data_IF_051645638905
#
_entry.id   IF_051645638905
#
_cell.length_a   1.000
_cell.length_b   1.000
_cell.length_c   1.000
_cell.angle_alpha   90.00
_cell.angle_beta   90.00
_cell.angle_gamma   90.00
#
_symmetry.space_group_name_H-M   'P 1'
#
loop_
_entity.id
_entity.type
_entity.pdbx_description
1 polymer ?
#
# COMPACT_ATOMS: atom_id res chain seq x y z
N UNK A 1 -2.07 16.31 9.31
CA UNK A 1 -0.52 14.94 8.93
C UNK A 1 -1.00 14.39 7.28
N UNK A 2 -0.14 14.17 6.35
CA UNK A 2 -0.67 13.96 5.16
C UNK A 2 -0.44 12.34 5.37
N UNK A 3 -1.17 11.80 4.80
CA UNK A 3 -1.52 10.53 4.80
C UNK A 3 0.04 9.67 4.17
N UNK A 4 0.33 8.65 4.84
CA UNK A 4 1.69 7.57 4.39
C UNK A 4 1.46 7.48 2.91
N UNK A 5 0.29 7.35 2.32
CA UNK A 5 0.26 6.94 1.14
C UNK A 5 -0.86 7.81 -0.14
N UNK A 6 1.09 7.58 -0.88
CA UNK A 6 0.52 8.34 -2.40
C UNK A 6 -0.57 7.09 -3.10
N UNK A 7 -1.19 7.69 -3.60
CA UNK A 7 -1.93 6.69 -4.54
C UNK A 7 -2.42 7.27 -6.11
N UNK A 8 -2.24 6.91 -7.18
CA UNK A 8 -2.95 7.62 -8.26
C UNK A 8 -3.27 6.58 -8.81
N UNK A 9 -4.74 6.52 -9.42
CA UNK A 9 -5.93 5.68 -10.04
C UNK A 9 -5.53 6.10 -11.18
N UNK A 10 -6.54 5.76 -12.53
CA UNK A 10 -6.44 6.46 -13.92
C UNK A 10 -7.38 5.29 -14.69
N UNK A 11 -8.24 5.44 -14.97
CA UNK A 11 -9.29 4.40 -15.61
C UNK A 11 -9.13 4.97 -17.16
N UNK A 12 -8.79 4.16 -18.04
CA UNK A 12 -8.38 4.10 -19.21
C UNK A 12 -9.55 2.77 -20.20
N UNK A 13 -10.41 3.38 -20.64
CA UNK A 13 -11.52 2.43 -20.58
C UNK A 13 -12.69 1.69 -19.73
N UNK A 14 -12.28 0.59 -20.09
CA UNK A 14 -12.70 -0.89 -18.58
C UNK A 14 -11.53 -0.71 -18.12
N UNK A 15 -10.29 -0.56 -18.22
CA UNK A 15 -9.46 -0.78 -16.85
C UNK A 15 -9.15 0.43 -16.59
N UNK A 16 -8.53 0.19 -15.01
CA UNK A 16 -7.78 1.27 -13.83
C UNK A 16 -6.13 0.30 -13.58
N UNK A 17 -5.72 1.73 -13.82
CA UNK A 17 -4.53 1.24 -13.53
C UNK A 17 -4.49 2.01 -12.40
N UNK A 18 -3.99 0.95 -11.28
CA UNK A 18 -3.63 2.03 -9.58
C UNK A 18 -1.62 1.88 -9.91
N UNK A 19 -1.42 2.79 -9.28
CA UNK A 19 -0.34 2.95 -8.56
C UNK A 19 -0.03 3.79 -7.53
N UNK A 20 0.44 2.65 -5.86
CA UNK A 20 0.53 3.34 -5.22
C UNK A 20 2.11 3.37 -4.20
N UNK A 21 2.73 4.53 -3.84
CA UNK A 21 3.88 4.46 -3.21
C UNK A 21 3.37 4.89 -1.53
N UNK A 22 4.11 3.75 -0.45
CA UNK A 22 3.30 3.54 1.23
C UNK A 22 4.84 4.44 1.51
N UNK A 23 4.76 4.98 2.25
CA UNK A 23 5.98 5.43 2.91
C UNK A 23 6.19 4.74 4.38
N UNK A 24 7.02 3.94 4.57
CA UNK A 24 7.19 2.81 5.66
C UNK A 24 8.59 2.32 5.57
N UNK A 25 9.14 2.25 6.55
CA UNK A 25 10.59 1.40 6.65
C UNK A 25 11.20 -0.04 5.91
N UNK A 26 9.86 -1.31 6.03
CA UNK A 26 9.92 -2.47 5.69
C UNK A 26 11.14 -2.85 6.20
N UNK A 27 11.60 -2.89 7.77
CA UNK A 27 12.84 -3.43 8.47
C UNK A 27 12.61 -5.56 8.28
N UNK A 28 13.64 -5.27 8.04
CA UNK A 28 13.23 -7.10 7.65
C UNK A 28 13.59 -7.87 8.67
N UNK A 29 14.47 -6.95 10.00
CA UNK A 29 14.76 -8.25 11.10
C UNK A 29 16.34 -8.53 11.33
N UNK A 30 16.71 -8.33 9.94
CA UNK A 30 17.90 -9.13 9.57
C UNK A 30 19.63 -8.18 9.78
N UNK A 31 18.87 -6.30 9.58
CA UNK A 31 20.03 -5.64 9.62
C UNK A 31 20.10 -5.22 10.66
N UNK A 32 21.66 -4.88 10.75
CA UNK A 32 22.14 -4.47 12.58
C UNK A 32 22.36 -3.03 11.76
N UNK A 33 21.91 -2.44 13.24
CA UNK A 33 22.48 -0.82 13.23
C UNK A 33 23.78 -0.27 13.14
N UNK A 34 24.43 0.91 13.57
CA UNK A 34 26.12 1.02 13.62
C UNK A 34 26.36 0.79 15.17
N UNK A 35 25.62 0.53 15.78
CA UNK A 35 26.04 0.17 16.90
C UNK A 35 26.01 -1.59 17.14
N UNK A 36 25.59 -2.33 16.03
CA UNK A 36 25.57 -3.38 15.97
C UNK A 36 24.38 -4.13 16.57
N UNK A 37 23.36 -3.53 16.56
CA UNK A 37 21.80 -3.43 17.45
C UNK A 37 21.11 -4.71 16.17
N UNK A 38 20.67 -5.43 16.62
CA UNK A 38 19.89 -5.48 15.75
C UNK A 38 18.09 -4.81 15.45
N UNK A 39 18.07 -4.46 13.87
CA UNK A 39 16.48 -3.89 14.37
C UNK A 39 15.61 -4.83 13.70
N UNK A 40 14.53 -4.16 14.66
CA UNK A 40 13.31 -5.09 15.19
C UNK A 40 12.95 -5.23 13.37
N UNK A 41 12.24 -6.41 13.73
CA UNK A 41 11.52 -6.20 11.58
C UNK A 41 10.04 -5.72 12.06
N UNK A 42 9.90 -4.57 10.90
CA UNK A 42 8.77 -3.36 10.95
C UNK A 42 8.02 -3.67 9.53
N UNK A 43 7.10 -4.23 9.29
CA UNK A 43 6.68 -4.02 7.92
C UNK A 43 5.76 -4.30 7.47
N UNK A 44 4.48 -3.65 7.10
CA UNK A 44 3.31 -3.73 6.53
C UNK A 44 3.01 -5.59 6.23
N UNK A 45 1.91 -6.25 6.94
CA UNK A 45 1.68 -7.15 6.93
C UNK A 45 0.24 -7.33 5.75
N UNK A 46 -0.13 -6.75 5.74
CA UNK A 46 -1.61 -6.38 4.78
C UNK A 46 -2.08 -5.17 4.43
N UNK A 47 -1.98 -5.45 2.51
CA UNK A 47 -2.12 -4.11 2.02
C UNK A 47 -3.57 -4.66 1.41
N UNK A 48 -5.06 -3.77 1.13
CA UNK A 48 -6.42 -3.64 1.15
C UNK A 48 -6.51 -2.39 0.15
N UNK A 49 -6.95 -3.37 -1.13
CA UNK A 49 -7.50 -1.86 -1.85
C UNK A 49 -9.35 -2.56 -2.45
N UNK A 50 -10.02 -1.40 -2.07
CA UNK A 50 -11.52 -1.35 -2.44
C UNK A 50 -12.15 -0.51 -3.24
N UNK A 51 -12.87 -0.73 -4.43
CA UNK A 51 -13.36 0.16 -4.71
C UNK A 51 -15.27 -0.18 -4.94
N UNK A 52 -15.66 0.83 -4.86
CA UNK A 52 -17.50 0.56 -4.58
C UNK A 52 -17.54 -0.90 -3.64
N UNK A 53 -16.94 -0.30 -2.70
CA UNK A 53 -17.40 -1.73 -1.85
C UNK A 53 -17.00 -2.83 -1.79
N UNK A 54 -15.92 -3.55 -2.87
CA UNK A 54 -15.18 -4.40 -3.35
C UNK A 54 -14.23 -4.81 -2.64
N UNK A 55 -13.22 -5.28 -2.66
CA UNK A 55 -11.87 -6.18 -2.59
C UNK A 55 -11.34 -5.80 -3.99
N UNK A 56 -10.89 -5.09 -4.72
CA UNK A 56 -10.32 -5.38 -5.91
C UNK A 56 -9.03 -5.91 -5.88
N UNK A 57 -8.00 -5.98 -4.69
CA UNK A 57 -6.70 -6.14 -4.75
C UNK A 57 -6.03 -6.28 -3.34
N UNK A 58 -5.78 -7.42 -2.80
CA UNK A 58 -5.72 -7.64 -1.10
C UNK A 58 -4.32 -8.23 -1.60
N UNK A 59 -2.62 -8.20 -1.18
CA UNK A 59 -2.02 -8.40 -0.90
C UNK A 59 -1.08 -8.63 0.74
N UNK A 60 -0.99 -9.53 1.01
CA UNK A 60 -0.10 -9.88 2.31
C UNK A 60 1.27 -10.27 2.12
N UNK A 61 1.86 -8.91 2.87
CA UNK A 61 3.53 -8.90 2.75
C UNK A 61 4.11 -9.74 4.08
N UNK A 62 5.50 -9.71 3.40
CA UNK A 62 6.47 -10.28 4.47
C UNK A 62 7.83 -9.63 4.83
N UNK A 63 8.84 -9.79 5.38
CA UNK A 63 10.13 -8.98 5.89
C UNK A 63 11.01 -8.80 4.26
N UNK A 64 10.46 -9.58 2.81
CA UNK A 64 11.19 -9.73 1.98
C UNK A 64 10.75 -8.08 1.02
N UNK A 65 9.82 -7.41 1.45
CA UNK A 65 9.69 -6.06 0.89
C UNK A 65 10.21 -5.04 1.06
N UNK A 66 10.83 -4.19 -0.01
CA UNK A 66 11.87 -3.26 -0.17
C UNK A 66 10.70 -1.91 0.97
N UNK A 67 11.83 -1.22 1.46
CA UNK A 67 11.43 0.25 1.85
C UNK A 67 10.42 0.78 0.66
N UNK A 68 9.61 1.48 1.14
CA UNK A 68 8.58 2.85 0.44
C UNK A 68 8.27 1.76 -0.84
N UNK A 69 7.18 0.81 -0.33
CA UNK A 69 6.48 -0.26 -1.06
C UNK A 69 5.91 0.33 -2.25
N UNK A 70 6.03 0.35 -3.40
CA UNK A 70 5.56 0.35 -4.47
C UNK A 70 4.90 -0.20 -5.07
N UNK A 71 3.88 -0.42 -5.13
CA UNK A 71 3.03 -1.31 -6.03
C UNK A 71 2.13 -0.56 -7.15
N UNK A 72 1.93 -1.55 -8.51
CA UNK A 72 1.17 -1.20 -9.47
C UNK A 72 0.60 -2.25 -9.85
N UNK A 73 -0.93 -1.75 -10.13
CA UNK A 73 -1.73 -2.85 -10.83
C UNK A 73 -3.06 -2.70 -11.78
N UNK A 74 -3.33 -3.28 -12.08
CA UNK A 74 -4.71 -3.17 -13.17
C UNK A 74 -5.63 -4.10 -12.69
N UNK A 75 -6.58 -3.39 -12.59
CA UNK A 75 -8.20 -3.90 -12.92
C UNK A 75 -9.58 -3.16 -13.22
N UNK A 76 -10.57 -4.28 -13.85
CA UNK A 76 -11.66 -4.04 -14.30
C UNK A 76 -12.70 -3.56 -13.63
N UNK A 77 -13.97 -2.78 -13.91
CA UNK A 77 -14.80 -2.60 -13.21
C UNK A 77 -14.97 -1.03 -12.32
N UNK A 78 -14.24 -0.51 -12.47
CA UNK A 78 -13.99 1.03 -12.06
C UNK A 78 -14.24 2.44 -13.09
N UNK A 79 -15.06 3.27 -12.91
CA UNK A 79 -15.07 3.88 -13.63
C UNK A 79 -14.49 5.69 -13.19
N UNK A 80 -14.19 6.17 -14.08
CA UNK A 80 -14.16 7.88 -13.53
C UNK A 80 -14.45 8.46 -12.68
N UNK A 81 -14.16 9.28 -11.66
CA UNK A 81 -14.89 9.61 -10.13
C UNK A 81 -15.30 8.49 -9.29
N UNK A 82 -15.02 7.31 -9.09
CA UNK A 82 -15.09 6.15 -8.03
C UNK A 82 -13.95 6.31 -7.22
N UNK A 83 -14.55 6.16 -5.98
CA UNK A 83 -13.49 6.43 -4.66
C UNK A 83 -12.70 4.81 -4.66
N UNK A 84 -11.60 5.22 -4.68
CA UNK A 84 -10.72 3.88 -4.14
C UNK A 84 -9.89 4.22 -3.00
N UNK A 85 -10.35 3.28 -2.06
CA UNK A 85 -10.50 2.89 -0.87
C UNK A 85 -9.23 2.45 -0.62
N UNK A 86 -7.80 2.65 -0.12
CA UNK A 86 -6.27 2.24 0.23
C UNK A 86 -6.06 2.17 1.86
N UNK A 87 -5.94 1.06 2.07
CA UNK A 87 -5.93 0.84 3.76
C UNK A 87 -4.39 -0.56 4.25
N UNK A 88 -3.52 0.07 4.76
CA UNK A 88 -2.47 -0.84 5.57
C UNK A 88 -2.37 -1.35 6.95
N UNK A 89 -1.73 -2.53 6.93
CA UNK A 89 -1.47 -3.08 8.78
C UNK A 89 0.03 -3.15 8.80
N UNK A 90 0.20 -2.87 9.47
CA UNK A 90 2.04 -3.00 10.11
C UNK A 90 1.81 -4.37 11.05
N UNK A 91 3.24 -4.81 11.48
CA UNK A 91 3.23 -6.22 12.62
C UNK A 91 3.71 -5.11 14.14
N UNK A 92 3.61 -3.99 14.20
CA UNK A 92 3.21 -3.16 15.09
C UNK A 92 2.44 -1.98 15.66
N UNK A 93 1.47 -2.70 15.03
CA UNK A 93 -0.03 -2.31 14.88
C UNK A 93 -0.47 -0.92 14.63
N UNK A 94 0.49 -0.42 13.76
CA UNK A 94 0.09 1.08 13.17
C UNK A 94 -0.73 0.32 11.54
N UNK A 95 -1.84 1.33 11.13
CA UNK A 95 -2.28 1.28 10.05
C UNK A 95 -2.85 3.09 9.54
N UNK A 96 -2.55 3.04 8.01
CA UNK A 96 -3.17 4.25 7.38
C UNK A 96 -4.18 3.63 6.61
N UNK A 97 -5.55 4.66 6.08
CA UNK A 97 -5.86 4.92 5.09
C UNK A 97 -6.60 5.88 4.41
N UNK A 98 -5.98 5.58 2.87
CA UNK A 98 -6.69 6.93 2.51
C UNK A 98 -7.71 6.47 1.31
N UNK A 99 -8.47 7.56 0.81
CA UNK A 99 -9.39 7.72 -0.31
C UNK A 99 -8.98 8.47 -1.21
N UNK A 100 -8.40 8.06 -3.04
CA UNK A 100 -8.13 8.76 -4.37
C UNK A 100 -9.23 8.52 -4.77
N UNK A 101 -9.82 9.52 -5.42
CA UNK A 101 -10.84 9.39 -6.95
C UNK A 101 -9.67 9.08 -7.86
N UNK A 102 -10.41 8.21 -8.48
CA UNK A 102 -9.97 7.24 -9.89
C UNK A 102 -10.35 8.79 -11.25
N UNK A 103 -9.18 8.95 -11.59
CA UNK A 103 -9.10 9.87 -13.16
C UNK A 103 -9.34 9.50 -14.39
#
# INVERSE_FOLDING_TARGET
MASSIRVRATANGDITEVQVLIQHPMDTGLVKDAKGEVIPAHFIQRLKFECNGKDVFVAEWGTAVSKDPYVKFSFKGAKKGDDLKVSWTDNKGGSDTTTAKIS
#
